data_IF_241716215898
#
_entry.id   IF_241716215898
#
_cell.length_a   1.000
_cell.length_b   1.000
_cell.length_c   1.000
_cell.angle_alpha   90.00
_cell.angle_beta   90.00
_cell.angle_gamma   90.00
#
_symmetry.space_group_name_H-M   'P 1'
#
loop_
_entity.id
_entity.type
_entity.pdbx_description
1 polymer ?
#
# COMPACT_ATOMS: atom_id res chain seq x y z
N UNK A 1 -4.83 -2.49 -11.54
CA UNK A 1 -5.04 -1.49 -10.49
C UNK A 1 -6.19 -0.70 -11.09
N UNK A 2 -5.56 0.56 -11.66
CA UNK A 2 -7.09 1.46 -12.08
C UNK A 2 -8.43 0.33 -12.20
N UNK A 3 -8.44 -0.16 -13.30
CA UNK A 3 -9.85 -0.78 -13.54
C UNK A 3 -10.33 -1.62 -12.02
N UNK A 4 -10.12 -2.05 -11.70
CA UNK A 4 -10.10 -2.86 -10.33
C UNK A 4 -10.67 -1.83 -9.36
N UNK A 5 -10.19 -0.40 -9.11
CA UNK A 5 -10.18 0.69 -8.10
C UNK A 5 -11.63 1.01 -8.48
N UNK A 6 -11.31 1.59 -9.63
CA UNK A 6 -12.60 2.28 -10.56
C UNK A 6 -13.97 1.74 -10.21
N UNK A 7 -14.15 0.07 -10.51
CA UNK A 7 -14.96 -0.10 -10.53
C UNK A 7 -15.77 -1.16 -9.03
N UNK A 8 -14.85 -0.60 -8.32
CA UNK A 8 -14.95 -0.93 -6.89
C UNK A 8 -15.15 0.71 -6.00
N UNK A 9 -15.03 2.03 -7.04
CA UNK A 9 -15.22 3.35 -6.04
C UNK A 9 -14.05 3.26 -5.08
N UNK A 10 -12.88 2.74 -5.33
CA UNK A 10 -12.14 2.78 -4.83
C UNK A 10 -11.22 4.36 -4.89
N UNK A 11 -10.63 5.23 -4.57
CA UNK A 11 -9.74 6.30 -4.90
C UNK A 11 -8.36 6.04 -4.31
N UNK A 12 -8.16 5.04 -3.25
CA UNK A 12 -6.65 5.39 -2.65
C UNK A 12 -5.70 3.72 -2.71
N UNK A 13 -4.65 4.39 -3.65
CA UNK A 13 -4.25 2.93 -4.28
C UNK A 13 -2.93 2.52 -2.40
N UNK A 14 -2.26 1.48 -2.35
CA UNK A 14 -1.28 1.10 -1.75
C UNK A 14 -0.36 0.81 -2.19
N UNK A 15 0.93 0.95 -2.65
CA UNK A 15 2.02 0.05 -2.88
C UNK A 15 2.78 -0.30 -1.64
N UNK A 16 3.37 -1.75 -1.56
CA UNK A 16 4.60 -2.13 -0.73
C UNK A 16 5.07 -3.54 -1.43
N UNK A 17 5.70 -4.09 -0.85
CA UNK A 17 6.62 -4.93 -1.24
C UNK A 17 8.26 -4.37 -1.85
N UNK A 18 9.31 -5.46 -1.54
CA UNK A 18 10.66 -4.94 -1.86
C UNK A 18 10.61 -4.56 -3.28
N UNK A 19 10.50 -5.01 -4.04
CA UNK A 19 10.45 -4.29 -5.32
C UNK A 19 10.09 -2.89 -5.35
N UNK A 20 9.32 -2.23 -4.33
CA UNK A 20 8.48 -0.63 -4.11
C UNK A 20 9.83 0.23 -3.87
N UNK A 21 11.27 -0.62 -3.25
CA UNK A 21 12.24 0.22 -2.95
C UNK A 21 12.96 1.22 -4.29
N UNK A 22 12.37 0.52 -5.55
CA UNK A 22 12.73 0.82 -7.03
C UNK A 22 12.14 2.38 -7.30
N UNK A 23 12.90 3.49 -7.35
CA UNK A 23 12.67 4.98 -7.41
C UNK A 23 12.18 5.13 -8.96
N UNK A 24 12.66 4.50 -9.28
CA UNK A 24 12.20 4.94 -11.32
C UNK A 24 10.39 4.07 -11.15
N UNK A 25 10.57 2.89 -10.54
CA UNK A 25 9.11 2.29 -10.74
C UNK A 25 8.01 3.40 -9.87
N UNK A 26 8.31 3.68 -8.53
CA UNK A 26 7.39 4.76 -7.91
C UNK A 26 7.36 5.81 -8.41
N UNK A 27 8.08 6.62 -9.53
CA UNK A 27 8.18 7.84 -9.99
C UNK A 27 7.32 7.78 -11.00
N UNK A 28 7.06 6.47 -11.57
CA UNK A 28 6.01 6.05 -13.07
C UNK A 28 5.00 5.74 -12.83
N UNK A 29 5.08 4.61 -11.79
CA UNK A 29 3.83 4.95 -10.80
C UNK A 29 2.77 5.78 -10.45
N UNK A 30 3.38 6.83 -9.80
CA UNK A 30 3.28 8.39 -9.11
C UNK A 30 2.62 8.93 -10.79
N UNK A 31 3.37 8.77 -11.54
CA UNK A 31 2.79 9.91 -13.00
C UNK A 31 1.44 8.97 -13.52
N UNK A 32 1.61 7.75 -13.26
CA UNK A 32 0.17 7.16 -14.24
C UNK A 32 -1.04 6.83 -13.70
N UNK A 33 -0.46 7.17 -12.25
CA UNK A 33 -1.91 7.03 -10.93
C UNK A 33 -2.07 8.09 -10.59
N UNK A 34 -1.69 8.93 -11.11
CA UNK A 34 -1.73 10.79 -10.34
C UNK A 34 -3.61 10.97 -10.21
N UNK A 35 -4.50 10.11 -10.61
CA UNK A 35 -5.70 10.71 -10.15
C UNK A 35 -6.15 10.07 -9.13
N UNK A 36 -5.77 9.04 -8.36
CA UNK A 36 -5.74 8.35 -7.23
C UNK A 36 -4.78 9.12 -6.29
N UNK A 37 -4.89 8.64 -4.47
CA UNK A 37 -4.32 8.16 -3.76
C UNK A 37 -3.42 8.00 -3.62
N UNK A 38 -2.15 8.28 -4.15
CA UNK A 38 -1.05 7.06 -3.55
C UNK A 38 -0.34 6.60 -2.60
N UNK A 39 0.12 5.42 -1.72
CA UNK A 39 0.17 5.87 -0.07
C UNK A 39 1.47 4.68 -0.74
N UNK A 40 2.75 5.20 -0.72
CA UNK A 40 4.16 4.13 -0.77
C UNK A 40 4.55 4.22 0.70
N UNK A 41 5.75 3.54 0.88
CA UNK A 41 6.11 2.79 2.34
C UNK A 41 7.24 4.24 2.42
N UNK A 42 7.44 4.86 3.52
CA UNK A 42 8.23 5.99 4.50
C UNK A 42 8.94 5.58 5.17
N UNK A 43 8.49 5.39 6.65
CA UNK A 43 9.39 5.31 8.00
C UNK A 43 9.41 3.93 7.67
N UNK A 44 8.68 2.71 7.27
CA UNK A 44 9.14 1.44 7.42
C UNK A 44 9.32 1.16 6.27
N UNK A 45 10.57 -0.06 5.81
CA UNK A 45 10.96 -0.82 4.78
C UNK A 45 9.70 -0.96 3.80
N UNK A 46 9.94 -1.35 2.30
CA UNK A 46 8.74 -1.46 1.80
C UNK A 46 8.82 -2.93 1.95
N UNK A 47 9.94 -3.81 1.57
CA UNK A 47 10.11 -5.14 2.15
C UNK A 47 9.82 -5.56 3.28
N UNK A 48 10.40 -6.83 3.52
CA UNK A 48 10.13 -8.19 4.63
C UNK A 48 10.60 -7.35 5.84
N UNK A 49 11.56 -6.75 6.48
CA UNK A 49 11.94 -5.43 7.25
C UNK A 49 10.00 -4.59 7.92
N UNK A 50 9.30 -4.91 7.03
CA UNK A 50 7.89 -4.11 7.47
C UNK A 50 7.03 -4.83 7.89
N UNK A 51 7.18 -6.36 7.57
CA UNK A 51 6.50 -6.95 7.85
C UNK A 51 5.73 -7.42 8.62
N UNK A 52 6.48 -7.64 10.26
CA UNK A 52 5.96 -7.89 11.56
C UNK A 52 4.93 -6.63 12.19
N UNK A 53 5.23 -5.56 11.36
CA UNK A 53 4.80 -4.63 11.90
C UNK A 53 2.92 -4.90 11.13
N UNK A 54 2.86 -5.02 9.63
CA UNK A 54 1.69 -5.35 9.08
C UNK A 54 0.73 -6.70 9.72
N UNK A 55 1.77 -7.89 10.04
CA UNK A 55 1.21 -9.04 10.97
C UNK A 55 0.53 -8.17 11.98
N UNK A 56 1.13 -7.20 13.07
CA UNK A 56 0.63 -6.70 13.99
C UNK A 56 -1.02 -6.16 14.29
N UNK A 57 -0.57 -5.22 13.23
CA UNK A 57 -1.78 -3.99 12.87
C UNK A 57 -3.14 -5.08 12.35
N UNK A 58 -3.03 -6.39 11.41
CA UNK A 58 -3.80 -7.15 11.53
C UNK A 58 -4.53 -7.67 12.19
N UNK A 59 -3.73 -8.33 13.15
CA UNK A 59 -3.70 -9.21 14.40
C UNK A 59 -4.80 -8.24 15.12
N UNK A 60 -4.54 -6.69 15.35
CA UNK A 60 -5.02 -5.64 16.67
C UNK A 60 -6.16 -5.59 16.10
N UNK A 61 -6.78 -4.98 14.32
CA UNK A 61 -7.52 -5.11 14.05
C UNK A 61 -8.63 -6.14 13.98
N UNK A 62 -8.60 -7.73 13.81
CA UNK A 62 -9.38 -8.52 13.78
C UNK A 62 -9.54 -8.87 15.34
N UNK A 63 -8.82 -8.75 16.26
CA UNK A 63 -9.05 -8.46 17.84
C UNK A 63 -10.17 -7.62 17.99
N UNK A 64 -10.10 -5.88 17.89
CA UNK A 64 -11.18 -5.34 17.59
C UNK A 64 -12.95 -5.42 17.02
N UNK A 65 -12.27 -6.17 16.36
CA UNK A 65 -13.87 -6.52 16.08
C UNK A 65 -14.58 -7.62 16.41
N UNK A 66 -13.95 -8.33 17.15
CA UNK A 66 -14.24 -9.81 18.14
C UNK A 66 -14.68 -8.85 19.54
N UNK A 67 -14.84 -7.64 20.08
CA UNK A 67 -14.94 -7.03 21.15
C UNK A 67 -16.31 -6.15 20.63
#
# INVERSE_FOLDING_TARGET
>A
MRQQATARGITTLVFSGGVIHNRLLRARLAFYLSDFKLLFPQRLPAGDGGLSFGQGVIAAARALREV
#
